data_IF_255819326552
#
_entry.id   IF_255819326552
#
_cell.length_a   1.000
_cell.length_b   1.000
_cell.length_c   1.000
_cell.angle_alpha   90.00
_cell.angle_beta   90.00
_cell.angle_gamma   90.00
#
_symmetry.space_group_name_H-M   'P 1'
#
loop_
_entity.id
_entity.type
_entity.pdbx_description
1 polymer ?
#
# COMPACT_ATOMS: atom_id res chain seq x y z
N UNK A 1 -13.59 -7.21 -3.25
CA UNK A 1 -12.10 -7.66 -3.64
C UNK A 1 -11.55 -8.37 -2.32
N UNK A 2 -10.06 -8.92 -2.59
CA UNK A 2 -8.73 -9.36 -1.70
C UNK A 2 -7.99 -8.45 -0.99
N UNK A 3 -7.85 -7.15 -1.44
CA UNK A 3 -6.81 -6.18 -1.18
C UNK A 3 -5.63 -6.80 -1.23
N UNK A 4 -4.86 -7.14 -2.55
CA UNK A 4 -3.75 -7.28 -2.76
C UNK A 4 -3.56 -6.38 -3.60
N UNK A 5 -2.43 -5.91 -3.43
CA UNK A 5 -1.18 -4.96 -4.54
C UNK A 5 -0.72 -6.44 -5.61
N UNK A 6 -0.77 -6.27 -6.47
CA UNK A 6 0.24 -7.52 -7.39
C UNK A 6 0.85 -6.84 -8.58
N UNK A 7 1.94 -7.48 -8.52
CA UNK A 7 2.94 -7.32 -9.78
C UNK A 7 2.90 -8.84 -10.47
N UNK A 8 4.13 -8.92 -11.29
CA UNK A 8 4.27 -9.98 -12.04
C UNK A 8 5.82 -10.63 -11.75
N UNK A 9 6.20 -11.81 -11.45
CA UNK A 9 7.22 -12.30 -11.21
C UNK A 9 7.51 -13.68 -11.77
N UNK A 10 8.20 -14.63 -12.65
CA UNK A 10 8.69 -14.99 -13.53
C UNK A 10 7.37 -15.69 -13.91
N UNK A 11 6.36 -14.70 -14.68
CA UNK A 11 4.87 -15.26 -15.19
C UNK A 11 3.60 -15.90 -14.36
N UNK A 12 3.75 -15.48 -12.95
CA UNK A 12 2.99 -15.58 -11.97
C UNK A 12 2.84 -14.15 -11.55
N UNK A 13 1.84 -14.46 -10.94
CA UNK A 13 1.42 -12.80 -10.00
C UNK A 13 2.33 -12.67 -8.70
N UNK A 14 2.59 -11.89 -8.38
CA UNK A 14 3.37 -11.96 -6.82
C UNK A 14 2.52 -10.93 -6.12
N UNK A 15 2.44 -11.11 -4.53
CA UNK A 15 1.95 -9.85 -3.81
C UNK A 15 3.41 -8.81 -3.22
N UNK A 16 2.93 -7.69 -4.00
CA UNK A 16 3.41 -6.52 -3.72
C UNK A 16 3.58 -6.33 -2.06
N UNK A 17 1.92 -6.01 -2.07
CA UNK A 17 1.54 -5.67 -0.48
C UNK A 17 0.31 -5.90 -0.16
N UNK A 18 -0.23 -6.40 0.84
CA UNK A 18 -1.50 -6.72 1.39
C UNK A 18 -2.01 -4.95 1.91
N UNK A 19 -3.06 -4.87 1.46
CA UNK A 19 -4.00 -3.60 1.91
C UNK A 19 -3.99 -4.36 3.36
N UNK A 20 -3.79 -3.61 4.16
CA UNK A 20 -4.15 -3.51 5.50
C UNK A 20 -6.30 -3.28 5.91
N UNK A 21 -6.52 -3.96 7.15
CA UNK A 21 -7.67 -4.76 7.32
C UNK A 21 -8.86 -5.34 5.87
N UNK A 22 -8.05 -5.88 5.12
CA UNK A 22 -8.68 -6.54 4.03
C UNK A 22 -8.79 -8.13 4.56
N UNK A 23 -9.43 -9.20 3.43
CA UNK A 23 -9.75 -10.11 3.15
C UNK A 23 -7.87 -11.14 3.66
N UNK A 24 -6.91 -10.37 2.39
CA UNK A 24 -5.60 -10.80 2.48
C UNK A 24 -4.82 -10.43 3.37
N UNK A 25 -4.85 -10.06 4.15
CA UNK A 25 -3.82 -8.92 5.32
C UNK A 25 -4.41 -10.06 6.48
N UNK A 26 -6.25 -10.23 6.74
CA UNK A 26 -6.10 -10.52 7.71
C UNK A 26 -5.73 -12.45 7.95
N UNK A 27 -5.79 -12.76 6.67
CA UNK A 27 -4.89 -14.13 6.20
C UNK A 27 -3.57 -14.46 6.74
N UNK A 28 -3.07 -13.14 6.35
CA UNK A 28 -1.72 -13.67 6.35
C UNK A 28 -0.68 -13.78 5.51
N UNK A 29 -1.42 -13.19 4.59
CA UNK A 29 -0.95 -12.87 2.99
C UNK A 29 0.58 -12.11 2.94
N UNK A 30 1.15 -12.06 2.70
CA UNK A 30 2.31 -11.32 3.14
C UNK A 30 3.34 -10.67 1.58
N UNK A 31 3.76 -9.82 1.52
CA UNK A 31 4.55 -9.27 0.39
C UNK A 31 5.65 -10.20 -0.11
N UNK A 32 5.88 -10.27 -1.22
CA UNK A 32 6.91 -11.37 -1.83
C UNK A 32 5.82 -12.80 -2.31
N UNK A 33 4.60 -12.88 -1.50
CA UNK A 33 4.12 -14.35 -2.11
C UNK A 33 3.79 -14.52 -3.42
N UNK A 34 4.37 -15.54 -3.87
CA UNK A 34 3.77 -15.81 -5.33
C UNK A 34 2.54 -16.31 -5.66
N UNK A 35 1.53 -16.07 -6.07
CA UNK A 35 0.24 -16.57 -6.32
C UNK A 35 0.68 -17.98 -7.44
N UNK A 36 0.45 -19.09 -7.24
CA UNK A 36 0.89 -20.44 -8.07
C UNK A 36 -0.70 -20.65 -8.65
N UNK A 37 -1.38 -20.65 -7.77
CA UNK A 37 -2.81 -21.19 -8.31
C UNK A 37 -3.79 -20.30 -7.71
N UNK A 38 -5.15 -20.26 -8.54
CA UNK A 38 -6.74 -19.83 -8.27
C UNK A 38 -7.61 -20.78 -8.15
N UNK A 39 -8.02 -20.75 -7.09
CA UNK A 39 -9.28 -22.29 -7.14
C UNK A 39 -8.56 -23.38 -7.69
N UNK A 40 -7.16 -23.78 -7.73
CA UNK A 40 -6.80 -25.18 -8.26
C UNK A 40 -6.28 -24.83 -9.46
N UNK A 41 -5.92 -24.05 -10.58
CA UNK A 41 -5.91 -23.82 -11.74
C UNK A 41 -4.78 -22.60 -11.90
N UNK A 42 -3.58 -23.25 -12.70
CA UNK A 42 -1.93 -22.97 -12.62
C UNK A 42 -2.19 -20.99 -12.76
N UNK A 43 -1.78 -20.42 -12.43
CA UNK A 43 -1.18 -19.34 -12.78
C UNK A 43 -0.73 -18.66 -13.77
N UNK A 44 0.53 -19.74 -13.71
CA UNK A 44 1.40 -19.37 -14.76
C UNK A 44 1.00 -19.26 -16.21
N UNK A 45 1.38 -18.80 -17.01
CA UNK A 45 0.95 -17.91 -18.27
C UNK A 45 -0.15 -17.33 -18.19
N UNK A 46 -0.79 -17.04 -17.61
CA UNK A 46 -2.18 -16.04 -17.57
C UNK A 46 -1.48 -14.38 -17.29
N UNK A 47 -1.96 -13.66 -18.33
CA UNK A 47 -1.62 -12.20 -17.75
C UNK A 47 -1.75 -11.53 -16.54
N UNK A 48 -1.44 -10.48 -16.00
CA UNK A 48 -1.14 -10.12 -14.63
C UNK A 48 -3.26 -9.72 -14.56
N UNK A 49 -3.48 -9.09 -15.75
CA UNK A 49 -4.99 -8.69 -16.09
C UNK A 49 -5.61 -9.66 -15.82
N UNK A 50 -5.42 -10.73 -16.23
CA UNK A 50 -6.46 -11.94 -15.91
C UNK A 50 -6.49 -12.62 -14.75
N UNK A 51 -5.34 -12.74 -14.21
CA UNK A 51 -5.10 -12.99 -12.57
C UNK A 51 -5.65 -12.29 -11.88
N UNK A 52 -5.75 -10.91 -12.25
CA UNK A 52 -6.61 -9.90 -11.38
C UNK A 52 -8.50 -10.14 -11.65
N UNK A 53 -8.75 -10.58 -12.71
CA UNK A 53 -10.25 -10.70 -13.50
C UNK A 53 -10.49 -11.61 -12.42
N UNK A 54 -9.31 -13.26 -12.21
CA UNK A 54 -10.21 -14.28 -11.48
C UNK A 54 -10.12 -14.06 -9.99
N UNK A 55 -9.36 -13.33 -9.65
CA UNK A 55 -9.27 -12.62 -8.23
C UNK A 55 -10.43 -11.40 -7.83
N UNK A 56 -11.47 -11.13 -8.82
CA UNK A 56 -12.13 -10.15 -8.28
C UNK A 56 -13.52 -11.06 -8.31
N UNK A 57 -14.35 -10.58 -7.63
CA UNK A 57 -15.62 -11.06 -7.61
C UNK A 57 -16.70 -10.11 -6.67
N UNK A 58 -18.02 -11.19 -6.19
CA UNK A 58 -18.81 -10.49 -5.69
C UNK A 58 -18.43 -10.64 -4.19
N UNK A 59 -18.83 -9.60 -3.56
CA UNK A 59 -18.94 -9.76 -1.73
C UNK A 59 -19.28 -10.60 -1.76
N UNK A 60 -18.70 -11.29 -0.33
CA UNK A 60 -18.96 -12.57 0.65
C UNK A 60 -18.73 -13.64 -0.48
N UNK A 61 -18.10 -13.68 -1.60
CA UNK A 61 -17.96 -15.05 -2.49
C UNK A 61 -16.58 -15.73 -2.14
N UNK A 62 -16.57 -17.01 -2.07
CA UNK A 62 -15.54 -17.31 -1.65
C UNK A 62 -14.07 -17.60 -2.61
N UNK A 63 -12.64 -17.98 -2.99
CA UNK A 63 -11.61 -17.70 -3.31
C UNK A 63 -10.43 -18.56 -2.56
N UNK A 64 -9.69 -19.74 -3.42
CA UNK A 64 -8.49 -20.43 -2.66
C UNK A 64 -7.20 -20.00 -3.69
N UNK A 65 -6.44 -19.50 -2.84
CA UNK A 65 -5.15 -19.03 -3.41
C UNK A 65 -4.29 -20.23 -3.03
N UNK A 66 -3.46 -20.66 -3.77
CA UNK A 66 -2.06 -21.41 -3.64
C UNK A 66 -1.19 -20.82 -3.51
N UNK A 67 -0.20 -20.73 -2.36
CA UNK A 67 0.84 -19.16 -2.59
C UNK A 67 2.61 -20.18 -2.16
N UNK A 68 3.55 -19.62 -3.26
CA UNK A 68 4.73 -20.06 -2.77
C UNK A 68 5.40 -19.10 -2.25
N UNK A 69 6.06 -18.94 -0.78
CA UNK A 69 6.94 -18.27 0.38
C UNK A 69 7.93 -18.66 0.05
N UNK A 70 9.06 -17.47 0.02
CA UNK A 70 10.07 -18.10 0.59
C UNK A 70 10.16 -18.34 1.85
N UNK A 71 11.56 -19.05 1.85
CA UNK A 71 11.36 -20.02 3.15
C UNK A 71 10.89 -21.18 3.53
N UNK A 72 9.56 -21.07 2.65
CA UNK A 72 8.93 -22.27 3.06
C UNK A 72 9.11 -23.35 1.55
N UNK A 73 9.33 -24.69 2.31
CA UNK A 73 9.32 -25.37 1.42
C UNK A 73 7.92 -26.18 0.48
N UNK A 74 6.79 -26.02 1.05
CA UNK A 74 5.56 -26.71 0.75
C UNK A 74 5.06 -25.40 0.61
N UNK A 75 4.00 -25.38 0.01
CA UNK A 75 3.02 -24.42 -0.90
C UNK A 75 1.82 -23.70 0.28
N UNK A 76 1.53 -22.82 0.37
CA UNK A 76 0.66 -22.48 1.58
C UNK A 76 -0.95 -22.33 0.57
N UNK A 77 -1.63 -22.64 1.50
CA UNK A 77 -3.23 -22.76 0.77
C UNK A 77 -4.18 -21.41 1.77
N UNK A 78 -4.82 -20.45 0.82
CA UNK A 78 -5.32 -19.48 1.47
C UNK A 78 -6.97 -19.58 0.95
N UNK A 79 -7.94 -20.14 2.09
CA UNK A 79 -9.57 -19.64 1.50
C UNK A 79 -9.60 -18.51 1.86
N UNK A 80 -10.30 -17.29 0.96
CA UNK A 80 -10.47 -16.07 1.40
C UNK A 80 -12.24 -15.95 1.31
N UNK A 81 -12.73 -14.91 1.68
CA UNK A 81 -14.10 -14.27 1.56
C UNK A 81 -13.88 -12.85 1.25
N UNK A 82 -14.16 -12.66 -0.63
CA UNK A 82 -13.94 -11.57 -0.74
C UNK A 82 -15.13 -10.52 -0.48
N UNK A 83 -14.67 -9.12 0.04
CA UNK A 83 -15.22 -8.00 0.50
C UNK A 83 -15.40 -6.46 0.07
N UNK A 84 -15.63 -5.64 0.19
CA UNK A 84 -15.99 -4.61 -0.33
C UNK A 84 -14.36 -3.92 0.21
N UNK A 85 -13.48 -3.67 -0.55
CA UNK A 85 -11.96 -3.14 -0.05
C UNK A 85 -12.01 -1.45 0.01
N UNK A 86 -12.13 -0.89 1.81
CA UNK A 86 -12.21 0.37 2.14
C UNK A 86 -10.36 0.81 2.68
N UNK A 87 -9.76 1.54 1.55
CA UNK A 87 -8.58 1.35 1.76
C UNK A 87 -8.24 2.87 2.84
N UNK A 88 -7.94 2.54 4.22
CA UNK A 88 -7.52 3.47 5.28
C UNK A 88 -5.87 4.00 4.78
N UNK A 89 -5.50 5.19 4.52
CA UNK A 89 -4.43 5.09 3.73
C UNK A 89 -3.41 5.56 4.64
N UNK A 90 -3.98 6.25 6.02
CA UNK A 90 -3.43 6.85 6.98
C UNK A 90 -3.68 6.30 8.40
N UNK A 91 -2.58 5.75 9.26
CA UNK A 91 -2.94 5.20 10.44
C UNK A 91 -2.16 5.89 11.55
N UNK A 92 -2.39 6.60 12.36
CA UNK A 92 -1.15 7.11 13.68
C UNK A 92 -1.84 6.32 15.26
N UNK A 93 -0.95 6.20 15.94
CA UNK A 93 -0.88 6.29 17.60
C UNK A 93 0.49 6.87 18.16
N UNK A 94 0.28 7.17 19.12
CA UNK A 94 1.24 7.08 20.42
C UNK A 94 2.07 5.83 20.71
N UNK A 95 3.55 5.61 20.50
CA UNK A 95 4.36 5.17 20.83
C UNK A 95 4.72 5.38 22.30
N UNK A 96 5.16 4.47 23.19
CA UNK A 96 5.54 5.05 24.31
C UNK A 96 6.73 5.69 24.14
N UNK A 97 6.99 6.73 25.65
CA UNK A 97 8.35 7.71 25.66
C UNK A 97 7.78 9.04 24.21
N UNK A 98 6.50 9.25 24.02
CA UNK A 98 6.62 10.82 23.44
C UNK A 98 6.83 10.48 22.05
N UNK A 99 7.00 9.67 21.34
CA UNK A 99 6.95 8.86 19.51
C UNK A 99 5.82 9.23 18.97
N UNK A 100 5.24 10.18 18.18
CA UNK A 100 4.17 9.55 17.39
C UNK A 100 4.18 8.82 16.14
N UNK A 101 4.13 7.68 16.10
CA UNK A 101 3.39 6.46 14.91
C UNK A 101 3.03 6.83 13.51
N UNK A 102 2.74 7.09 12.71
CA UNK A 102 2.35 7.68 11.67
C UNK A 102 2.60 6.26 10.03
N UNK A 103 1.56 5.63 9.72
CA UNK A 103 1.46 4.22 9.25
C UNK A 103 1.01 5.11 7.49
N UNK A 104 2.41 5.40 6.29
CA UNK A 104 0.81 5.61 5.21
C UNK A 104 1.16 4.44 4.55
N UNK A 105 -0.37 3.88 4.71
CA UNK A 105 0.00 2.69 3.69
C UNK A 105 -0.21 2.70 2.09
N UNK A 106 -0.79 4.01 1.55
CA UNK A 106 -0.77 4.16 0.23
C UNK A 106 -0.89 5.62 -0.09
N UNK A 107 -0.54 5.52 -1.37
CA UNK A 107 -0.83 7.52 -1.70
C UNK A 107 -2.08 7.43 -2.63
N UNK A 108 -3.56 7.87 -1.81
CA UNK A 108 -4.10 7.88 -2.49
C UNK A 108 -4.94 9.65 -2.32
N UNK A 109 -5.72 10.31 -3.01
CA UNK A 109 -6.36 11.42 -2.90
C UNK A 109 -6.62 11.99 -1.48
N UNK A 110 -6.81 11.61 -0.81
CA UNK A 110 -7.13 12.00 0.91
C UNK A 110 -6.49 11.87 1.75
N UNK A 111 -5.43 10.78 1.18
CA UNK A 111 -3.97 10.79 2.29
C UNK A 111 -3.20 12.07 2.55
N UNK A 112 -2.61 13.03 2.17
CA UNK A 112 -2.29 14.56 2.62
C UNK A 112 -3.03 15.12 3.91
N UNK A 113 -4.72 14.99 3.70
CA UNK A 113 -5.43 15.80 3.97
C UNK A 113 -5.84 14.99 5.50
N UNK A 114 -6.03 13.45 5.06
CA UNK A 114 -6.34 12.85 6.60
C UNK A 114 -4.56 12.77 7.55
N UNK A 115 -3.16 12.64 6.98
CA UNK A 115 -1.95 12.85 7.61
C UNK A 115 -2.10 13.76 8.26
N UNK A 116 -2.48 15.43 7.75
CA UNK A 116 -2.42 16.25 8.61
C UNK A 116 -3.43 16.66 9.70
N UNK A 117 -4.35 15.71 9.49
CA UNK A 117 -5.58 15.94 10.39
C UNK A 117 -5.03 14.80 11.41
N UNK A 118 -4.49 14.17 11.28
CA UNK A 118 -4.10 12.86 12.33
C UNK A 118 -3.05 13.52 13.30
N UNK A 119 -2.11 14.30 12.36
CA UNK A 119 -0.88 14.72 13.05
C UNK A 119 -1.56 15.73 14.09
N UNK A 120 -2.39 16.72 13.63
CA UNK A 120 -2.91 18.02 14.39
C UNK A 120 -3.83 16.93 15.76
N UNK A 121 -3.97 15.68 15.61
CA UNK A 121 -4.75 15.04 16.77
C UNK A 121 -3.62 14.75 17.77
N UNK A 122 -2.54 14.18 16.98
CA UNK A 122 -1.50 14.22 17.92
C UNK A 122 -1.11 15.23 18.96
N UNK A 123 -1.08 16.20 18.35
CA UNK A 123 -0.58 17.46 19.13
C UNK A 123 -1.35 17.98 20.40
N UNK A 124 -2.75 17.65 20.15
CA UNK A 124 -3.65 18.19 21.00
C UNK A 124 -3.69 17.40 22.39
N UNK A 125 -3.12 15.95 21.97
CA UNK A 125 -2.90 15.46 23.53
C UNK A 125 -2.10 15.80 24.92
N UNK A 126 -1.68 15.78 26.05
CA UNK A 126 -1.18 16.65 26.76
C UNK A 126 0.47 15.87 26.56
N UNK A 127 0.97 16.84 25.91
CA UNK A 127 2.05 17.37 26.14
C UNK A 127 2.99 16.49 23.81
N UNK A 128 3.13 17.56 23.77
CA UNK A 128 3.47 17.38 21.83
C UNK A 128 4.38 16.11 21.64
N UNK A 129 3.99 15.55 21.02
CA UNK A 129 5.37 14.42 20.77
C UNK A 129 6.62 14.94 20.58
N UNK A 130 8.39 13.92 21.31
CA UNK A 130 9.12 14.64 21.30
C UNK A 130 10.03 14.08 19.63
N UNK A 131 9.16 13.20 19.17
CA UNK A 131 9.52 12.55 17.88
C UNK A 131 8.21 11.91 16.80
N UNK A 132 8.71 11.90 15.54
CA UNK A 132 7.53 11.00 14.96
C UNK A 132 8.06 10.09 13.88
N UNK A 133 7.44 8.80 13.95
CA UNK A 133 8.32 7.75 13.26
C UNK A 133 7.07 7.45 11.97
N UNK A 134 7.64 7.79 10.22
CA UNK A 134 6.87 7.45 9.42
C UNK A 134 7.15 6.17 8.77
N UNK A 135 6.09 5.21 8.95
CA UNK A 135 6.39 3.82 8.09
C UNK A 135 5.55 3.76 6.58
N UNK A 136 6.61 3.54 6.39
CA UNK A 136 6.29 3.64 4.08
C UNK A 136 6.47 1.78 3.80
N UNK A 137 6.72 1.24 4.65
CA UNK A 137 7.00 -0.55 4.63
C UNK A 137 5.94 -1.34 3.77
N UNK A 138 6.38 -1.57 2.65
CA UNK A 138 4.93 -2.40 2.12
C UNK A 138 4.06 -1.07 1.31
N UNK A 139 4.40 0.05 1.27
CA UNK A 139 3.79 1.08 0.17
C UNK A 139 3.69 0.95 -1.20
N UNK A 140 2.96 0.31 -1.86
CA UNK A 140 2.68 0.45 -3.42
C UNK A 140 3.37 1.74 -4.15
N UNK A 141 2.99 2.72 -3.47
CA UNK A 141 2.74 4.20 -4.21
C UNK A 141 1.58 4.92 -4.29
N UNK A 142 1.56 5.21 -5.23
CA UNK A 142 -0.10 5.62 -5.79
C UNK A 142 0.05 7.30 -6.45
N UNK A 143 -0.69 7.87 -6.16
CA UNK A 143 -0.87 9.49 -6.99
C UNK A 143 -0.13 10.81 -6.52
N UNK A 144 0.80 10.98 -7.33
CA UNK A 144 1.96 12.03 -7.16
C UNK A 144 1.95 13.21 -6.36
N UNK A 145 0.37 13.74 -6.79
CA UNK A 145 0.24 15.12 -6.42
C UNK A 145 -0.43 14.58 -4.57
N UNK A 146 -0.63 13.24 -4.38
CA UNK A 146 -0.63 12.80 -2.95
C UNK A 146 0.53 13.11 -2.17
N UNK A 147 1.27 12.26 -2.70
CA UNK A 147 2.86 12.26 -2.17
C UNK A 147 4.09 13.87 -2.21
N UNK A 148 3.38 14.83 -3.07
CA UNK A 148 3.92 15.97 -2.42
C UNK A 148 2.63 16.69 -1.62
N UNK A 149 1.65 16.17 -1.24
CA UNK A 149 0.93 16.78 -0.29
C UNK A 149 1.73 16.53 0.80
N UNK A 150 1.88 15.02 1.19
CA UNK A 150 2.47 13.93 2.29
C UNK A 150 4.02 14.74 2.75
N UNK A 151 4.66 15.10 1.30
CA UNK A 151 6.12 15.95 1.89
C UNK A 151 5.51 17.17 2.24
N UNK A 152 5.33 17.70 1.56
CA UNK A 152 5.00 19.07 2.35
C UNK A 152 4.65 19.35 3.55
N UNK A 153 4.00 18.09 4.38
CA UNK A 153 3.86 18.60 5.66
C UNK A 153 5.28 19.14 6.51
N UNK A 154 5.76 18.38 5.64
CA UNK A 154 7.85 18.17 6.55
C UNK A 154 8.29 19.19 5.98
N UNK A 155 8.41 19.80 5.08
CA UNK A 155 9.20 21.05 4.22
C UNK A 155 8.74 22.22 4.03
N UNK A 156 9.82 22.92 4.39
CA UNK A 156 9.72 24.45 3.62
C UNK A 156 9.12 24.57 2.84
N UNK A 157 8.20 25.79 3.03
CA UNK A 157 7.15 26.23 1.46
C UNK A 157 8.39 26.90 0.36
N UNK A 158 8.24 26.34 -0.75
CA UNK A 158 8.96 26.64 -1.61
C UNK A 158 10.34 25.56 -2.07
N UNK A 159 10.11 24.22 -1.12
CA UNK A 159 11.05 23.39 -1.34
C UNK A 159 10.93 22.46 -2.71
N UNK A 160 12.27 22.00 -3.40
CA UNK A 160 11.90 20.87 -4.18
C UNK A 160 11.67 19.82 -3.51
N UNK A 161 10.08 18.81 -3.90
CA UNK A 161 9.71 17.66 -3.59
C UNK A 161 10.75 16.83 -4.53
N UNK A 162 10.01 16.77 -5.88
CA UNK A 162 10.54 15.77 -6.98
C UNK A 162 10.84 16.24 -8.13
N UNK A 163 11.65 16.17 -9.27
CA UNK A 163 11.96 16.37 -10.59
C UNK A 163 11.43 14.71 -11.04
N UNK A 164 11.49 15.17 -12.43
CA UNK A 164 11.35 14.34 -13.59
C UNK A 164 12.36 14.79 -14.58
N UNK A 165 13.27 13.87 -15.08
CA UNK A 165 14.23 14.13 -16.65
C UNK A 165 14.10 12.87 -17.44
N UNK A 166 13.84 13.06 -18.76
CA UNK A 166 13.63 12.85 -19.76
C UNK A 166 14.65 12.83 -20.94
N UNK A 167 14.61 11.71 -21.61
CA UNK A 167 15.32 11.81 -22.96
C UNK A 167 14.49 13.47 -24.01
N UNK A 168 13.07 13.97 -23.44
CA UNK A 168 12.65 14.85 -24.40
C UNK A 168 12.28 15.99 -23.37
N UNK A 169 12.70 17.27 -23.42
CA UNK A 169 12.82 18.18 -22.79
C UNK A 169 11.36 18.61 -22.14
N UNK A 170 10.31 18.46 -23.30
CA UNK A 170 9.52 18.40 -22.44
C UNK A 170 8.90 17.88 -21.30
N UNK A 171 9.52 16.65 -21.38
CA UNK A 171 9.32 15.51 -19.97
C UNK A 171 9.60 16.08 -18.52
N UNK A 172 10.80 17.26 -19.25
CA UNK A 172 11.30 18.03 -17.59
C UNK A 172 10.14 18.73 -16.61
N UNK A 173 10.12 17.97 -15.76
CA UNK A 173 8.91 18.91 -14.19
C UNK A 173 9.64 18.62 -13.13
N UNK A 174 9.51 19.67 -12.62
CA UNK A 174 9.84 20.02 -10.92
C UNK A 174 8.49 20.21 -10.09
N UNK A 175 8.83 20.07 -8.99
CA UNK A 175 7.25 19.76 -8.42
C UNK A 175 7.87 20.40 -6.81
N UNK A 176 7.15 21.25 -6.42
CA UNK A 176 8.09 22.48 -5.12
C UNK A 176 6.34 22.13 -3.84
N UNK A 177 7.15 22.08 -2.78
CA UNK A 177 5.94 22.11 -1.80
C UNK A 177 4.87 23.45 -1.69
N UNK A 178 3.63 23.51 -2.02
CA UNK A 178 2.69 24.05 -1.67
C UNK A 178 2.65 24.73 -0.63
N UNK A 179 2.12 26.19 -0.23
CA UNK A 179 2.03 26.77 0.43
C UNK A 179 0.25 26.33 0.88
#
# INVERSE_FOLDING_TARGET
>A
GLGIEIGSEDGMPKVISPIEDTPAARAGILAGDIITHINGKPTKDLSLNDAVKQMRGEPKTSIKLTIRRAGRDKPLEFNLVRDVIKVRSVRSKMLADDVAYVRIAQFQERTAADLVKQLSEVHKGPGAPKGLVIDLRNDPGGLLESAIGVSSAFLDSGSLVVSTKGRIPSSNREYYVKS
#
